data_IF_559460847303
#
_entry.id   IF_559460847303
#
_cell.length_a   1.000
_cell.length_b   1.000
_cell.length_c   1.000
_cell.angle_alpha   90.00
_cell.angle_beta   90.00
_cell.angle_gamma   90.00
#
_symmetry.space_group_name_H-M   'P 1'
#
loop_
_entity.id
_entity.type
_entity.pdbx_description
1 polymer ?
#
# COMPACT_ATOMS: atom_id res chain seq x y z
N UNK A 1 11.79 -9.29 -6.31
CA UNK A 1 10.62 -9.49 -5.93
C UNK A 1 9.84 -8.08 -6.50
N UNK A 2 10.34 -7.16 -6.93
CA UNK A 2 9.06 -5.99 -7.51
C UNK A 2 8.36 -6.39 -8.53
N UNK A 3 8.82 -6.95 -9.47
CA UNK A 3 8.06 -7.68 -11.18
C UNK A 3 6.24 -8.21 -10.80
N UNK A 4 6.25 -8.98 -9.56
CA UNK A 4 4.97 -9.73 -9.88
C UNK A 4 3.96 -8.21 -9.01
N UNK A 5 4.83 -7.33 -8.10
CA UNK A 5 4.12 -6.46 -7.49
C UNK A 5 3.79 -5.32 -8.44
N UNK A 6 4.30 -5.01 -9.39
CA UNK A 6 4.50 -3.87 -10.68
C UNK A 6 2.92 -4.67 -11.79
N UNK A 7 3.26 -6.04 -11.73
CA UNK A 7 2.05 -6.35 -12.90
C UNK A 7 0.94 -6.83 -11.96
N UNK A 8 0.62 -7.51 -11.06
CA UNK A 8 -0.43 -7.53 -10.19
C UNK A 8 -1.15 -6.57 -9.31
N UNK A 9 -0.32 -5.61 -8.65
CA UNK A 9 -1.03 -4.40 -8.32
C UNK A 9 -2.79 -3.73 -9.11
N UNK A 10 -2.04 -3.25 -10.20
CA UNK A 10 -3.22 -3.33 -10.93
C UNK A 10 -4.50 -3.33 -10.84
N UNK A 11 -4.37 -4.86 -10.27
CA UNK A 11 -5.44 -5.84 -11.12
C UNK A 11 -6.37 -6.00 -10.15
N UNK A 12 -5.68 -6.05 -8.64
CA UNK A 12 -5.84 -6.01 -7.38
C UNK A 12 -6.91 -4.72 -6.70
N UNK A 13 -6.06 -4.00 -6.79
CA UNK A 13 -6.68 -2.66 -6.38
C UNK A 13 -5.38 -2.15 -5.05
N UNK A 14 -5.84 -0.79 -4.54
CA UNK A 14 -4.72 0.24 -4.02
C UNK A 14 -5.10 -0.65 -2.25
N UNK A 15 -6.42 -0.66 -2.37
CA UNK A 15 -6.96 -1.05 -0.23
C UNK A 15 -6.40 -2.41 -0.18
N UNK A 16 -7.30 -3.14 -1.02
CA UNK A 16 -6.98 -4.81 -0.50
C UNK A 16 -5.26 -4.83 -0.30
N UNK A 17 -4.72 -4.66 -1.35
CA UNK A 17 -3.32 -4.51 -1.22
C UNK A 17 -2.46 -4.31 -0.16
N UNK A 18 -3.04 -3.17 0.48
CA UNK A 18 -2.24 -2.43 1.84
C UNK A 18 -2.68 -3.26 2.93
N UNK A 19 -4.46 -3.63 2.87
CA UNK A 19 -4.66 -4.41 4.01
C UNK A 19 -3.81 -5.94 3.90
N UNK A 20 -3.35 -6.39 3.23
CA UNK A 20 -3.34 -7.87 2.79
C UNK A 20 -2.09 -7.73 3.69
N UNK A 21 -0.64 -6.65 3.00
CA UNK A 21 0.64 -6.73 3.14
C UNK A 21 0.69 -5.91 4.71
N UNK A 22 0.01 -5.03 5.16
CA UNK A 22 -0.14 -4.44 6.35
C UNK A 22 -0.39 -5.99 7.87
N UNK A 23 -1.32 -7.22 7.23
CA UNK A 23 -1.30 -8.05 7.70
C UNK A 23 -0.15 -8.70 8.01
N UNK A 24 0.15 -9.22 6.87
CA UNK A 24 1.23 -10.24 6.71
C UNK A 24 2.61 -9.84 7.24
N UNK A 25 2.97 -8.60 7.37
CA UNK A 25 3.90 -8.19 7.76
C UNK A 25 3.58 -7.78 9.36
N UNK A 26 2.65 -7.98 9.88
CA UNK A 26 2.25 -7.76 11.42
C UNK A 26 2.37 -9.27 11.87
N UNK A 27 1.75 -10.24 11.23
CA UNK A 27 1.72 -11.82 11.18
C UNK A 27 3.90 -11.93 11.59
N UNK A 28 4.37 -11.87 10.16
CA UNK A 28 5.76 -11.82 10.37
C UNK A 28 6.60 -11.20 11.27
N UNK A 29 6.16 -10.14 11.63
CA UNK A 29 6.50 -10.04 13.02
C UNK A 29 6.54 -10.14 14.43
N UNK A 30 5.33 -10.42 14.58
CA UNK A 30 4.93 -11.20 15.47
C UNK A 30 5.26 -12.92 15.66
N UNK A 31 5.97 -13.53 14.81
CA UNK A 31 6.25 -14.91 14.86
C UNK A 31 7.37 -14.93 14.84
N UNK A 32 8.58 -13.43 14.13
CA UNK A 32 10.16 -13.32 15.02
C UNK A 32 10.11 -12.67 16.56
N UNK A 33 8.72 -11.72 17.10
CA UNK A 33 8.86 -11.26 18.07
C UNK A 33 8.75 -12.93 19.15
N UNK A 34 7.78 -13.89 18.90
CA UNK A 34 7.55 -15.02 20.02
C UNK A 34 8.67 -15.66 19.69
N UNK A 35 9.33 -15.98 18.75
CA UNK A 35 10.52 -16.80 18.70
C UNK A 35 11.46 -16.24 19.09
N UNK A 36 12.08 -15.03 19.00
CA UNK A 36 12.83 -14.10 20.01
C UNK A 36 12.18 -14.28 21.50
N UNK A 37 11.60 -14.60 21.98
CA UNK A 37 11.05 -14.47 23.37
C UNK A 37 11.27 -16.11 24.40
N UNK A 38 10.82 -16.59 23.64
CA UNK A 38 11.19 -18.10 23.92
C UNK A 38 12.20 -19.18 23.50
N UNK A 39 13.32 -18.37 22.59
CA UNK A 39 14.70 -18.90 22.36
C UNK A 39 15.95 -18.10 22.37
N UNK A 40 15.60 -17.07 22.31
CA UNK A 40 17.17 -15.79 22.19
C UNK A 40 17.23 -15.95 23.86
N UNK A 41 18.87 -15.80 23.60
CA UNK A 41 19.46 -16.28 25.11
C UNK A 41 20.43 -14.36 24.92
N UNK A 42 21.04 -13.85 26.03
CA UNK A 42 21.65 -12.62 26.39
C UNK A 42 22.80 -13.74 25.70
N UNK A 43 23.91 -12.75 24.86
CA UNK A 43 25.10 -12.12 24.78
C UNK A 43 26.03 -12.56 25.88
N UNK A 44 26.99 -14.14 25.58
CA UNK A 44 28.06 -14.18 26.20
C UNK A 44 29.48 -13.66 26.34
N UNK A 45 30.58 -13.87 26.98
CA UNK A 45 31.93 -13.56 26.47
C UNK A 45 32.06 -14.30 25.51
N UNK A 46 32.45 -15.75 25.44
CA UNK A 46 32.19 -16.20 24.09
C UNK A 46 31.33 -16.19 22.42
N UNK A 47 30.48 -15.04 22.40
CA UNK A 47 30.12 -15.27 21.37
C UNK A 47 30.55 -13.57 20.91
N UNK A 48 30.66 -13.82 19.24
CA UNK A 48 30.96 -12.85 18.70
C UNK A 48 30.31 -11.43 18.21
N UNK A 49 30.29 -10.70 19.08
CA UNK A 49 29.02 -9.20 19.28
C UNK A 49 30.13 -7.97 18.73
N UNK A 50 30.02 -7.72 17.28
CA UNK A 50 30.74 -6.54 16.80
C UNK A 50 29.99 -5.49 17.34
N UNK A 51 28.97 -5.71 17.69
CA UNK A 51 28.17 -4.07 17.93
C UNK A 51 26.90 -4.18 19.03
N UNK A 52 26.40 -3.44 20.17
CA UNK A 52 25.82 -3.36 21.44
C UNK A 52 24.12 -3.86 20.71
N UNK A 53 23.80 -3.23 19.34
CA UNK A 53 22.63 -3.54 18.75
C UNK A 53 22.50 -4.90 18.51
N UNK A 54 23.79 -6.00 18.34
CA UNK A 54 23.54 -7.62 18.63
C UNK A 54 23.33 -8.13 20.01
N UNK A 55 22.25 -7.66 19.95
CA UNK A 55 22.16 -8.21 22.01
C UNK A 55 21.38 -9.41 22.13
N UNK A 56 20.99 -10.36 21.08
CA UNK A 56 20.52 -11.75 21.68
C UNK A 56 21.23 -12.93 20.73
N UNK A 57 21.36 -14.05 20.35
CA UNK A 57 21.64 -15.05 19.84
C UNK A 57 20.22 -15.94 20.03
N UNK A 58 20.28 -16.84 18.82
CA UNK A 58 19.33 -17.71 18.56
C UNK A 58 20.01 -18.41 17.63
N UNK A 59 19.43 -19.72 17.95
CA UNK A 59 20.81 -20.95 16.90
C UNK A 59 19.68 -21.89 17.25
N UNK A 60 20.00 -23.11 15.89
CA UNK A 60 19.47 -24.49 15.28
C UNK A 60 18.49 -23.86 14.17
N UNK A 61 17.15 -24.71 14.69
CA UNK A 61 15.81 -24.60 13.99
C UNK A 61 14.98 -23.15 13.85
N UNK A 62 14.85 -23.12 15.22
CA UNK A 62 14.42 -21.44 15.55
C UNK A 62 15.05 -20.45 14.70
N UNK A 63 16.48 -20.46 14.64
CA UNK A 63 16.84 -19.23 13.92
C UNK A 63 16.63 -19.45 12.81
N UNK A 64 16.73 -20.37 11.77
CA UNK A 64 16.30 -20.55 10.40
C UNK A 64 14.83 -20.19 10.44
N UNK A 65 13.81 -20.22 10.92
CA UNK A 65 12.17 -19.80 10.84
C UNK A 65 12.43 -17.99 11.27
N UNK A 66 13.16 -17.79 12.33
CA UNK A 66 13.71 -16.54 11.94
C UNK A 66 13.92 -16.00 10.86
N UNK A 67 15.13 -16.31 10.45
CA UNK A 67 15.71 -15.87 8.78
C UNK A 67 14.18 -15.93 7.62
N UNK A 68 13.89 -16.91 7.48
CA UNK A 68 12.76 -17.12 6.45
C UNK A 68 11.13 -16.10 6.66
N UNK A 69 11.26 -16.00 7.93
CA UNK A 69 9.84 -14.91 8.68
C UNK A 69 10.47 -13.70 8.01
N UNK A 70 11.65 -13.48 8.31
CA UNK A 70 12.47 -12.11 7.74
C UNK A 70 12.67 -12.06 6.04
N UNK A 71 12.64 -12.64 5.96
CA UNK A 71 12.31 -12.45 4.13
C UNK A 71 11.18 -12.61 3.78
N UNK A 72 10.55 -13.27 4.55
CA UNK A 72 8.46 -13.38 3.96
C UNK A 72 8.82 -12.05 4.51
N UNK A 73 8.91 -11.31 5.45
CA UNK A 73 8.76 -10.03 5.83
C UNK A 73 8.78 -8.97 4.57
N UNK A 74 9.79 -9.29 4.37
CA UNK A 74 10.51 -8.04 3.13
C UNK A 74 9.78 -8.60 1.54
N UNK A 75 9.72 -9.61 1.99
CA UNK A 75 9.14 -10.38 0.20
C UNK A 75 7.55 -9.31 0.73
N UNK A 76 6.72 -9.71 1.47
CA UNK A 76 5.38 -9.09 1.57
C UNK A 76 5.51 -7.53 1.62
N UNK A 77 6.56 -6.47 2.02
CA UNK A 77 6.16 -5.67 1.88
C UNK A 77 6.57 -4.81 0.42
N UNK A 78 7.65 -5.24 0.06
CA UNK A 78 8.21 -5.50 -1.41
C UNK A 78 6.63 -5.54 -2.90
N UNK A 79 6.03 -6.46 -2.27
CA UNK A 79 5.06 -6.29 -2.94
C UNK A 79 3.69 -5.75 -2.72
N UNK A 80 3.57 -5.29 -1.24
CA UNK A 80 2.32 -4.42 -1.31
C UNK A 80 2.57 -2.80 -1.02
N UNK A 81 3.22 -2.52 0.18
CA UNK A 81 3.46 -1.60 0.38
C UNK A 81 4.90 -0.64 -0.16
N UNK A 82 5.68 -1.17 -0.59
CA UNK A 82 6.52 -0.64 -1.06
C UNK A 82 6.44 0.27 -2.63
N UNK A 83 5.93 -0.26 -3.23
CA UNK A 83 5.04 0.18 -4.45
C UNK A 83 3.82 1.01 -4.40
N UNK A 84 3.13 0.56 -3.70
CA UNK A 84 1.58 1.38 -3.30
C UNK A 84 1.87 2.42 -2.50
N UNK A 85 2.66 2.80 -1.52
CA UNK A 85 3.02 3.90 -0.89
C UNK A 85 3.60 5.25 -1.62
N UNK A 86 4.23 5.26 -3.00
CA UNK A 86 4.64 5.40 -4.09
C UNK A 86 3.78 6.59 -4.69
N UNK A 87 2.68 4.84 -5.00
CA UNK A 87 1.40 5.11 -5.76
C UNK A 87 0.31 6.44 -5.50
N UNK A 88 0.12 5.55 -4.24
CA UNK A 88 -1.12 6.50 -3.80
C UNK A 88 -1.55 7.57 -2.98
N UNK A 89 -0.53 8.68 -2.63
CA UNK A 89 -0.52 9.85 -2.44
C UNK A 89 -0.68 10.45 -3.84
N UNK A 90 -0.04 10.98 -4.83
CA UNK A 90 -0.82 11.89 -6.03
C UNK A 90 -1.71 11.49 -6.20
N UNK A 91 -2.64 10.25 -6.29
CA UNK A 91 -3.75 9.32 -6.79
C UNK A 91 -4.91 9.78 -5.83
N UNK A 92 -4.67 10.55 -4.41
CA UNK A 92 -5.33 11.58 -3.84
C UNK A 92 -5.76 12.73 -3.70
N UNK A 93 -4.63 13.39 -4.31
CA UNK A 93 -4.72 14.74 -4.58
C UNK A 93 -5.08 15.28 -5.79
N UNK A 94 -5.92 16.20 -5.85
CA UNK A 94 -6.23 16.95 -7.32
C UNK A 94 -4.99 17.83 -7.77
N UNK A 95 -4.63 18.06 -8.80
CA UNK A 95 -3.72 18.29 -9.72
C UNK A 95 -3.26 19.57 -9.71
N UNK A 96 -3.63 20.32 -8.83
CA UNK A 96 -3.77 22.06 -8.71
C UNK A 96 -2.43 21.99 -7.02
N UNK A 97 -3.11 20.77 -6.42
CA UNK A 97 -2.51 20.61 -5.26
C UNK A 97 -1.31 19.60 -4.97
N UNK A 98 -1.12 18.82 -5.77
CA UNK A 98 -0.43 17.51 -5.54
C UNK A 98 0.98 17.62 -5.59
N UNK A 99 1.47 18.73 -6.29
CA UNK A 99 2.79 18.97 -6.05
C UNK A 99 3.42 19.20 -4.71
N UNK A 100 2.64 19.80 -3.65
CA UNK A 100 2.84 20.40 -2.65
C UNK A 100 2.48 19.25 -1.53
N UNK A 101 1.13 18.43 -1.77
CA UNK A 101 1.28 17.26 -0.89
C UNK A 101 2.00 16.39 -0.80
N UNK A 102 2.83 16.06 -2.14
CA UNK A 102 3.25 15.13 -2.45
C UNK A 102 4.66 15.39 -2.05
N UNK A 103 5.13 16.56 -1.92
CA UNK A 103 6.58 16.94 -1.41
C UNK A 103 6.47 16.60 0.14
N UNK A 104 5.71 17.31 0.41
CA UNK A 104 4.97 17.32 2.34
C UNK A 104 5.62 15.75 3.05
N UNK A 105 4.48 14.67 1.87
CA UNK A 105 4.45 13.21 2.01
C UNK A 105 5.54 12.46 2.46
N UNK A 106 6.75 12.96 1.21
CA UNK A 106 8.12 12.89 1.01
C UNK A 106 8.82 13.29 1.95
N UNK A 107 8.70 14.16 2.62
CA UNK A 107 9.69 15.13 3.38
C UNK A 107 9.35 14.45 5.10
N UNK A 108 7.65 13.75 5.13
CA UNK A 108 7.37 12.92 6.56
C UNK A 108 8.15 11.66 6.26
N UNK A 109 8.27 11.00 4.79
CA UNK A 109 8.94 9.86 4.48
C UNK A 109 10.57 9.45 5.33
N UNK A 110 11.02 10.85 4.95
CA UNK A 110 12.84 10.97 5.08
C UNK A 110 12.66 11.19 6.76
N UNK A 111 11.98 12.06 7.39
CA UNK A 111 12.10 12.30 8.78
C UNK A 111 11.46 10.81 9.28
N UNK A 112 10.86 10.26 9.15
CA UNK A 112 10.38 8.90 9.92
C UNK A 112 11.58 8.11 9.49
N UNK A 113 12.02 7.91 8.65
CA UNK A 113 13.51 7.29 8.16
C UNK A 113 14.75 7.39 9.09
N UNK A 114 14.85 9.11 9.24
CA UNK A 114 16.23 9.32 10.36
C UNK A 114 15.74 8.97 11.72
N UNK A 115 14.19 9.06 11.85
CA UNK A 115 13.84 8.90 13.76
C UNK A 115 14.01 7.01 13.50
N UNK A 116 13.93 6.61 12.53
CA UNK A 116 13.74 5.13 12.66
C UNK A 116 15.10 4.91 12.98
N UNK A 117 16.08 5.00 11.99
CA UNK A 117 17.71 4.82 11.91
C UNK A 117 18.48 5.15 13.23
N UNK A 118 18.44 6.26 14.15
CA UNK A 118 18.60 6.42 15.21
C UNK A 118 17.93 5.76 16.44
N UNK A 119 16.52 5.61 16.23
CA UNK A 119 15.65 4.60 17.68
C UNK A 119 15.87 3.25 17.52
N UNK A 120 16.32 2.57 15.69
CA UNK A 120 16.74 1.54 16.00
C UNK A 120 17.26 0.70 16.79
N UNK A 121 18.37 1.15 16.25
CA UNK A 121 19.73 0.79 17.24
C UNK A 121 19.89 0.00 19.15
N UNK A 122 19.42 1.48 19.75
CA UNK A 122 19.70 1.43 21.49
C UNK A 122 18.32 1.12 21.56
N UNK A 123 16.93 0.60 20.45
CA UNK A 123 16.06 -0.56 21.12
C UNK A 123 16.45 -1.25 21.20
N UNK A 124 17.23 -2.17 20.34
CA UNK A 124 17.58 -3.39 20.32
C UNK A 124 19.06 -3.74 21.28
N UNK A 125 19.51 -2.16 21.56
CA UNK A 125 20.58 -2.77 22.80
C UNK A 125 19.65 -2.93 24.13
N UNK A 126 18.86 -2.00 24.24
CA UNK A 126 18.04 -1.91 25.63
C UNK A 126 16.51 -2.93 25.74
N UNK A 127 15.92 -2.82 24.90
CA UNK A 127 14.33 -3.81 24.80
C UNK A 127 14.54 -5.20 24.31
N UNK A 128 15.66 -5.18 23.34
CA UNK A 128 16.21 -6.56 22.31
C UNK A 128 14.74 -7.10 21.46
N UNK A 129 14.18 -8.26 21.79
CA UNK A 129 13.14 -8.71 21.08
C UNK A 129 11.72 -7.89 21.25
N UNK A 130 11.79 -7.03 22.31
CA UNK A 130 10.42 -6.34 22.34
C UNK A 130 10.18 -5.84 21.10
N UNK A 131 11.18 -5.10 20.78
CA UNK A 131 11.24 -4.13 19.57
C UNK A 131 10.51 -4.20 18.48
N UNK A 132 10.69 -6.05 17.93
CA UNK A 132 9.42 -6.50 17.15
C UNK A 132 8.28 -6.25 17.81
N UNK A 133 8.00 -6.44 18.81
CA UNK A 133 6.34 -6.03 18.96
C UNK A 133 5.64 -4.72 18.75
N UNK A 134 6.90 -3.78 19.24
CA UNK A 134 6.44 -2.47 18.41
C UNK A 134 6.33 -2.06 17.22
N UNK A 135 7.09 -2.93 16.28
CA UNK A 135 6.80 -2.75 15.06
C UNK A 135 5.76 -4.08 14.71
N UNK A 136 5.30 -4.98 15.39
CA UNK A 136 4.38 -5.58 15.16
C UNK A 136 2.80 -4.74 15.56
N UNK A 137 3.09 -3.85 16.55
CA UNK A 137 1.82 -2.86 17.04
C UNK A 137 1.67 -1.79 15.58
N UNK A 138 3.03 -1.37 15.29
CA UNK A 138 2.82 -0.53 14.20
C UNK A 138 2.56 -0.73 12.90
N UNK A 139 2.49 -2.59 12.73
CA UNK A 139 1.99 -2.82 11.71
C UNK A 139 0.38 -2.76 11.93
N UNK A 140 -0.51 -3.28 13.00
CA UNK A 140 -1.46 -3.36 13.38
C UNK A 140 -2.15 -2.02 13.32
N UNK A 141 -1.90 -1.23 13.74
CA UNK A 141 -2.19 0.51 13.91
C UNK A 141 -2.31 0.82 12.39
N UNK A 142 -1.03 0.76 11.61
CA UNK A 142 -1.11 0.58 10.33
C UNK A 142 -2.57 -0.01 9.34
N UNK A 143 -2.31 -1.26 9.70
CA UNK A 143 -3.68 -1.90 9.26
C UNK A 143 -5.69 -1.45 9.94
N UNK A 144 -5.38 -0.92 10.99
CA UNK A 144 -6.75 -0.27 11.30
C UNK A 144 -6.64 1.20 10.68
N UNK A 145 -5.90 1.91 10.37
CA UNK A 145 -5.86 3.12 9.81
C UNK A 145 -5.97 3.13 8.16
N UNK A 146 -5.47 2.05 7.70
CA UNK A 146 -6.44 1.47 6.36
C UNK A 146 -7.59 1.12 6.16
N UNK A 147 -7.81 0.42 7.34
CA UNK A 147 -9.48 -0.10 6.95
C UNK A 147 -10.53 0.97 7.11
N UNK A 148 -10.22 1.81 7.62
CA UNK A 148 -10.92 3.44 8.60
C UNK A 148 -10.73 4.43 7.23
N UNK A 149 -9.24 4.51 6.83
CA UNK A 149 -9.29 5.94 6.44
C UNK A 149 -8.98 5.99 4.55
N UNK A 150 -8.59 4.53 3.97
CA UNK A 150 -7.70 4.75 2.83
C UNK A 150 -8.75 4.21 1.96
N UNK A 151 -9.59 5.37 1.41
CA UNK A 151 -10.70 4.66 0.16
C UNK A 151 -9.82 3.95 -1.35
N UNK A 152 -10.76 2.75 -1.94
CA UNK A 152 -10.04 2.56 -2.99
C UNK A 152 -10.23 3.42 -4.18
N UNK A 153 -8.88 3.77 -4.68
CA UNK A 153 -8.41 5.00 -5.60
C UNK A 153 -7.80 3.93 -6.89
N UNK A 154 -8.03 2.50 -6.71
CA UNK A 154 -7.49 1.98 -8.64
C UNK A 154 -9.08 2.86 -9.56
N UNK A 155 -7.94 2.62 -10.84
CA UNK A 155 -8.59 2.24 -11.71
C UNK A 155 -10.01 3.79 -12.28
N UNK A 156 -9.50 4.95 -11.21
CA UNK A 156 -10.64 5.89 -11.38
C UNK A 156 -10.15 7.49 -11.59
N UNK A 157 -10.88 7.84 -12.14
CA UNK A 157 -10.43 9.16 -12.97
C UNK A 157 -10.20 10.32 -11.98
N UNK A 158 -8.91 11.05 -12.03
CA UNK A 158 -8.90 12.39 -10.29
C UNK A 158 -9.90 12.71 -10.21
N UNK A 159 -10.83 13.21 -11.01
CA UNK A 159 -12.17 14.06 -10.57
C UNK A 159 -12.78 13.34 -9.87
N UNK A 160 -13.02 11.89 -9.73
CA UNK A 160 -13.72 10.95 -9.41
C UNK A 160 -13.08 10.89 -7.90
N UNK A 161 -11.93 10.55 -7.76
CA UNK A 161 -11.17 10.50 -6.40
C UNK A 161 -11.24 11.62 -5.78
N UNK A 162 -11.42 13.07 -6.23
CA UNK A 162 -11.61 14.34 -5.45
C UNK A 162 -13.54 14.26 -4.87
N UNK A 163 -13.79 13.70 -5.84
CA UNK A 163 -15.43 13.87 -5.60
C UNK A 163 -15.70 12.73 -4.33
N UNK A 164 -15.25 11.80 -4.19
CA UNK A 164 -15.34 11.06 -2.82
C UNK A 164 -14.65 11.58 -1.33
N UNK A 165 -13.98 12.79 -1.62
CA UNK A 165 -13.56 13.29 -0.28
C UNK A 165 -14.64 14.43 -0.04
N UNK A 166 -15.76 14.95 -1.22
CA UNK A 166 -16.95 15.96 -0.98
C UNK A 166 -17.48 15.51 0.21
N UNK A 167 -17.69 16.41 1.34
CA UNK A 167 -18.78 16.19 2.31
C UNK A 167 -19.97 16.37 2.10
N UNK A 168 -20.42 17.11 1.25
CA UNK A 168 -21.86 17.72 0.96
C UNK A 168 -22.95 16.77 0.20
N UNK A 169 -22.37 15.80 0.19
CA UNK A 169 -23.14 13.83 0.14
C UNK A 169 -23.62 13.14 0.62
N UNK A 170 -25.24 13.03 0.37
CA UNK A 170 -25.57 11.84 1.31
C UNK A 170 -24.86 10.47 1.66
N UNK A 171 -24.77 10.67 3.42
CA UNK A 171 -23.85 9.56 3.48
C UNK A 171 -22.36 9.49 3.70
N UNK A 172 -21.31 10.93 3.09
CA UNK A 172 -20.26 11.21 3.76
C UNK A 172 -20.18 11.73 5.48
N UNK A 173 -18.82 11.19 5.48
CA UNK A 173 -18.42 11.76 7.22
C UNK A 173 -17.49 12.98 6.88
N UNK A 174 -18.17 13.73 7.53
CA UNK A 174 -17.77 15.21 7.67
C UNK A 174 -16.31 14.84 7.76
N UNK A 175 -15.38 16.05 6.85
CA UNK A 175 -14.29 16.24 6.73
C UNK A 175 -13.34 15.00 5.99
N UNK A 176 -13.93 13.79 6.12
CA UNK A 176 -13.22 12.35 5.52
C UNK A 176 -13.92 12.07 3.74
N UNK A 177 -15.22 12.75 3.63
CA UNK A 177 -16.18 12.33 2.52
C UNK A 177 -16.73 10.34 2.52
N UNK A 178 -16.32 10.24 1.37
CA UNK A 178 -16.97 8.67 1.66
C UNK A 178 -16.66 7.82 1.96
N UNK A 179 -17.34 6.78 2.76
CA UNK A 179 -16.59 5.93 3.88
C UNK A 179 -15.80 5.21 3.46
N UNK A 180 -14.17 4.76 3.60
CA UNK A 180 -12.95 3.88 2.75
C UNK A 180 -13.85 2.62 2.68
N UNK A 181 -14.49 1.93 3.38
CA UNK A 181 -15.67 0.65 3.42
C UNK A 181 -16.64 0.32 2.07
N UNK A 182 -17.22 1.39 1.77
CA UNK A 182 -18.04 1.30 0.74
C UNK A 182 -17.31 1.60 -0.57
N UNK A 183 -16.29 1.98 -0.88
CA UNK A 183 -15.30 2.42 -2.42
C UNK A 183 -14.85 0.95 -2.60
N UNK A 184 -14.96 0.49 -3.57
CA UNK A 184 -14.59 -0.56 -4.51
C UNK A 184 -14.01 -0.35 -5.90
N UNK A 185 -13.31 -1.20 -6.33
CA UNK A 185 -12.18 -1.32 -7.81
C UNK A 185 -13.44 -1.26 -9.25
N UNK A 186 -13.43 -0.54 -10.09
CA UNK A 186 -14.28 -0.18 -10.74
C UNK A 186 -13.59 -0.80 -12.10
N UNK A 187 -12.68 -1.50 -12.16
CA UNK A 187 -11.95 -1.69 -13.20
C UNK A 187 -12.96 -2.34 -14.31
N UNK A 188 -13.76 -3.32 -13.83
CA UNK A 188 -14.75 -3.88 -14.73
C UNK A 188 -15.47 -3.26 -15.43
N UNK A 189 -16.13 -2.18 -14.97
CA UNK A 189 -16.87 -1.23 -15.52
C UNK A 189 -16.30 -0.33 -16.77
N UNK A 190 -15.17 0.48 -16.09
CA UNK A 190 -14.12 1.02 -16.63
C UNK A 190 -13.44 0.31 -17.78
N UNK A 191 -13.46 -1.15 -17.75
CA UNK A 191 -12.90 -1.79 -18.97
C UNK A 191 -14.48 -2.26 -19.90
N UNK A 192 -15.35 -1.97 -19.29
CA UNK A 192 -16.71 -2.51 -20.05
C UNK A 192 -17.38 -0.85 -20.70
N UNK A 193 -17.22 0.03 -20.00
CA UNK A 193 -17.06 1.78 -21.15
C UNK A 193 -16.21 1.91 -22.19
N UNK A 194 -14.89 1.24 -22.07
CA UNK A 194 -13.83 1.69 -22.90
C UNK A 194 -14.12 0.95 -24.14
N UNK A 195 -14.86 -0.72 -23.74
CA UNK A 195 -15.13 -1.34 -24.80
C UNK A 195 -16.37 -0.87 -26.02
N UNK A 196 -17.27 -0.30 -24.78
CA UNK A 196 -18.48 0.11 -25.57
C UNK A 196 -18.40 1.27 -26.29
N UNK A 197 -17.22 2.02 -26.15
CA UNK A 197 -17.03 3.51 -26.17
C UNK A 197 -16.18 2.63 -28.45
N UNK A 198 -14.97 1.71 -27.72
CA UNK A 198 -14.94 1.52 -29.42
C UNK A 198 -15.35 1.02 -30.26
N UNK A 199 -17.01 0.25 -29.61
CA UNK A 199 -17.98 -0.78 -30.27
C UNK A 199 -18.73 0.52 -31.42
N UNK A 200 -18.84 1.53 -30.57
CA UNK A 200 -19.30 3.00 -30.84
C UNK A 200 -18.96 3.34 -32.55
N UNK A 201 -16.89 3.89 -31.74
CA UNK A 201 -16.41 4.33 -32.88
C UNK A 201 -16.63 3.60 -34.27
N UNK A 202 -16.45 1.96 -33.86
CA UNK A 202 -15.89 1.14 -35.33
C UNK A 202 -17.16 0.93 -36.43
N UNK A 203 -18.34 1.29 -35.35
CA UNK A 203 -20.06 1.61 -36.64
C UNK A 203 -19.82 2.75 -37.04
N UNK A 204 -18.99 3.67 -36.20
CA UNK A 204 -19.37 5.55 -36.81
C UNK A 204 -18.39 5.28 -38.03
N UNK A 205 -16.89 4.21 -37.71
CA UNK A 205 -16.13 4.79 -39.06
C UNK A 205 -16.78 3.72 -40.26
N UNK A 206 -17.26 2.70 -40.21
CA UNK A 206 -18.35 1.47 -40.82
C UNK A 206 -19.52 2.02 -41.76
N UNK A 207 -19.72 3.02 -40.83
CA UNK A 207 -21.19 3.69 -42.20
C UNK A 207 -20.63 4.59 -42.91
N UNK A 208 -20.82 4.18 -44.26
CA UNK A 208 -20.37 4.88 -45.58
C UNK A 208 -21.00 6.38 -45.30
N UNK A 209 -21.06 7.73 -45.92
CA UNK A 209 -21.72 8.69 -45.81
C UNK A 209 -22.85 8.57 -46.81
N UNK A 210 -23.96 8.74 -46.19
CA UNK A 210 -25.44 9.07 -46.90
C UNK A 210 -25.13 10.18 -47.98
N UNK A 211 -25.66 9.14 -49.17
CA UNK A 211 -25.88 9.74 -50.46
C UNK A 211 -27.18 10.52 -50.57
N UNK A 212 -26.37 12.15 -50.80
CA UNK A 212 -26.94 13.49 -50.89
C UNK A 212 -28.08 13.08 -51.91
N UNK A 213 -29.63 13.09 -51.83
CA UNK A 213 -30.48 12.99 -53.00
C UNK A 213 -30.69 14.44 -53.46
N UNK A 214 -29.95 14.46 -54.95
CA UNK A 214 -30.00 15.79 -55.38
C UNK A 214 -31.83 15.55 -55.56
N UNK A 215 -32.56 16.40 -55.13
CA UNK A 215 -34.19 16.37 -55.53
C UNK A 215 -34.08 16.96 -56.75
N UNK A 216 -34.17 16.51 -57.87
CA UNK A 216 -34.49 17.45 -59.60
C UNK A 216 -36.11 18.03 -59.17
N UNK A 217 -35.92 19.17 -59.01
CA UNK A 217 -37.12 20.10 -59.44
C UNK A 217 -37.08 20.35 -60.85
N UNK A 218 -38.55 19.95 -61.60
CA UNK A 218 -38.10 19.87 -62.71
C UNK A 218 -40.13 21.52 -62.98
#
# INVERSE_FOLDING_TARGET
MTVPALIWMDSWGRRPTLLIGAALMCLWLCINAGLFATYSRPPRPEDNFTSASMSMKIEGAPAKAVIASTYLFVASFACTWGPTSWAYPPELYPLRLRGKAVSLATAGNWTFNFALAYFVPPAFANITWRTYVIFAVFCAAMFIHVFFLFPETANKPLEEVSDMFDDTKPGAIRLIGTPAWKTHNIRNSARRVERSEFDIEDKRVGTPPATEQKETVA
#
